data_IF_399822073853
#
_entry.id   IF_399822073853
#
_cell.length_a   1.000
_cell.length_b   1.000
_cell.length_c   1.000
_cell.angle_alpha   90.00
_cell.angle_beta   90.00
_cell.angle_gamma   90.00
#
_symmetry.space_group_name_H-M   'P 1'
#
loop_
_entity.id
_entity.type
_entity.pdbx_description
1 polymer ?
#
# COMPACT_ATOMS: atom_id res chain seq x y z
N UNK A 1 -24.76 -19.07 1.13
CA UNK A 1 -23.11 -19.67 1.02
C UNK A 1 -22.57 -19.16 -0.04
N UNK A 2 -21.23 -18.56 0.07
CA UNK A 2 -20.71 -18.19 -1.48
C UNK A 2 -19.73 -19.42 -1.88
N UNK A 3 -20.20 -19.73 -3.44
CA UNK A 3 -18.96 -21.02 -4.00
C UNK A 3 -18.01 -20.67 -3.55
N UNK A 4 -16.63 -21.37 -3.67
CA UNK A 4 -15.78 -21.58 -3.51
C UNK A 4 -14.88 -20.78 -4.76
N UNK A 5 -14.24 -19.93 -4.26
CA UNK A 5 -13.56 -18.89 -5.45
C UNK A 5 -12.62 -20.29 -6.31
N UNK A 6 -12.11 -20.12 -7.58
CA UNK A 6 -11.03 -20.57 -8.38
C UNK A 6 -9.95 -20.31 -7.71
N UNK A 7 -8.81 -21.25 -8.09
CA UNK A 7 -7.99 -21.63 -7.48
C UNK A 7 -6.57 -20.09 -8.07
N UNK A 8 -7.09 -20.15 -9.25
CA UNK A 8 -6.58 -18.82 -9.26
C UNK A 8 -6.63 -17.18 -9.21
N UNK A 9 -8.27 -16.80 -8.24
CA UNK A 9 -8.57 -15.75 -7.45
C UNK A 9 -8.16 -16.03 -5.65
N UNK A 10 -7.74 -17.53 -5.13
CA UNK A 10 -7.29 -17.81 -3.96
C UNK A 10 -5.78 -16.99 -4.27
N UNK A 11 -5.27 -17.61 -5.57
CA UNK A 11 -3.68 -16.92 -5.18
C UNK A 11 -3.85 -15.44 -5.32
N UNK A 12 -4.45 -15.01 -5.77
CA UNK A 12 -4.86 -13.28 -5.75
C UNK A 12 -5.86 -12.89 -4.40
N UNK A 13 -6.22 -13.60 -3.50
CA UNK A 13 -6.49 -13.63 -2.22
C UNK A 13 -6.33 -13.00 -1.24
N UNK A 14 -4.20 -12.60 -0.87
CA UNK A 14 -3.81 -11.92 -0.39
C UNK A 14 -3.84 -10.36 -0.31
N UNK A 15 -4.23 -10.00 -2.08
CA UNK A 15 -4.18 -8.60 -2.51
C UNK A 15 -5.48 -8.36 -2.34
N UNK A 16 -6.74 -9.46 -2.79
CA UNK A 16 -7.57 -9.00 -2.97
C UNK A 16 -8.26 -8.63 -1.27
N UNK A 17 -7.92 -9.58 -0.18
CA UNK A 17 -7.91 -9.27 1.14
C UNK A 17 -7.71 -8.07 1.84
N UNK A 18 -6.27 -7.99 1.53
CA UNK A 18 -6.16 -6.34 1.77
C UNK A 18 -6.36 -5.16 1.23
N UNK A 19 -7.34 -5.25 -0.16
CA UNK A 19 -7.93 -3.77 -0.48
C UNK A 19 -9.35 -4.22 0.37
N UNK A 20 -10.37 -5.22 0.27
CA UNK A 20 -11.09 -5.79 0.76
C UNK A 20 -11.56 -5.37 2.57
N UNK A 21 -10.03 -6.18 3.26
CA UNK A 21 -10.57 -5.49 4.52
C UNK A 21 -9.72 -3.95 4.73
N UNK A 22 -9.31 -3.21 4.12
CA UNK A 22 -8.81 -1.93 4.52
C UNK A 22 -10.23 -1.20 3.91
N UNK A 23 -11.41 -1.68 2.95
CA UNK A 23 -12.35 -1.48 2.53
C UNK A 23 -13.43 -1.42 3.36
N UNK A 24 -13.75 -2.73 4.02
CA UNK A 24 -14.64 -2.68 4.74
C UNK A 24 -14.04 -2.18 6.02
N UNK A 25 -13.18 -2.43 6.83
CA UNK A 25 -12.84 -1.65 8.24
C UNK A 25 -12.57 -0.19 8.33
N UNK A 26 -12.38 0.35 6.93
CA UNK A 26 -12.53 1.95 7.07
C UNK A 26 -13.37 2.52 6.23
N UNK A 27 -14.72 1.73 5.78
CA UNK A 27 -15.69 2.27 4.84
C UNK A 27 -16.14 3.68 5.12
N UNK A 28 -16.39 3.71 6.24
CA UNK A 28 -17.13 4.72 6.72
C UNK A 28 -15.94 6.54 6.87
N UNK A 29 -14.65 5.84 7.05
CA UNK A 29 -13.87 6.45 7.44
C UNK A 29 -13.35 6.75 5.84
N UNK A 30 -13.01 6.43 5.22
CA UNK A 30 -13.31 6.45 3.56
C UNK A 30 -14.08 7.56 3.20
N UNK A 31 -15.43 7.35 3.49
CA UNK A 31 -16.88 8.21 2.73
C UNK A 31 -16.26 9.89 3.41
N UNK A 32 -16.05 9.65 5.08
CA UNK A 32 -15.66 10.90 5.73
C UNK A 32 -14.18 11.70 4.91
N UNK A 33 -13.54 11.06 4.61
CA UNK A 33 -12.06 11.50 4.13
C UNK A 33 -12.44 11.88 2.91
N UNK A 34 -13.22 11.24 1.54
CA UNK A 34 -13.77 11.79 0.40
C UNK A 34 -14.41 12.67 0.68
N UNK A 35 -15.27 13.29 1.35
CA UNK A 35 -15.80 14.46 1.55
C UNK A 35 -15.14 15.46 2.25
N UNK A 36 -14.10 15.18 3.12
CA UNK A 36 -13.25 16.18 3.42
C UNK A 36 -12.39 16.41 2.16
N UNK A 37 -11.77 15.48 1.27
CA UNK A 37 -11.02 15.76 0.55
C UNK A 37 -11.75 16.84 -0.91
N UNK A 38 -13.02 16.61 -1.04
CA UNK A 38 -13.25 17.53 -1.94
C UNK A 38 -13.65 18.86 -1.47
N UNK A 39 -13.43 18.93 -0.13
CA UNK A 39 -13.52 20.19 0.53
C UNK A 39 -11.88 20.98 0.77
N UNK A 40 -11.21 19.74 0.08
CA UNK A 40 -9.60 20.79 0.74
C UNK A 40 -9.19 21.59 -0.78
N UNK A 41 -8.62 22.68 -0.55
CA UNK A 41 -7.92 23.26 -1.69
C UNK A 41 -7.11 22.62 -2.72
N UNK A 42 -7.15 22.51 -3.68
CA UNK A 42 -7.09 22.08 -4.89
C UNK A 42 -5.51 22.68 -5.00
N UNK A 43 -5.27 21.08 -5.32
CA UNK A 43 -2.98 21.19 -5.50
C UNK A 43 -2.29 20.71 -4.28
N UNK A 44 -3.41 20.61 -3.14
CA UNK A 44 -2.36 19.88 -1.60
C UNK A 44 -1.80 19.22 -2.12
N UNK A 45 -0.80 18.77 -1.40
CA UNK A 45 -0.20 17.45 -1.44
C UNK A 45 -0.22 16.50 -0.47
N UNK A 46 -0.87 15.40 -0.68
CA UNK A 46 -1.47 14.43 0.65
C UNK A 46 -0.39 13.82 0.88
N UNK A 47 -0.45 14.04 2.57
CA UNK A 47 0.85 13.54 3.34
C UNK A 47 -0.22 12.73 4.31
N UNK A 48 0.70 11.10 4.37
CA UNK A 48 0.13 10.32 5.26
C UNK A 48 -0.51 11.02 6.75
N UNK A 49 -1.27 10.06 7.05
CA UNK A 49 -2.11 10.09 8.06
C UNK A 49 -3.71 9.91 8.38
N UNK A 50 -4.85 10.70 8.93
CA UNK A 50 -5.72 10.19 9.55
C UNK A 50 -6.57 10.51 8.05
N UNK A 51 -6.59 10.92 7.51
CA UNK A 51 -6.78 11.08 5.97
C UNK A 51 -6.73 10.19 4.42
N UNK A 52 -5.76 9.31 5.33
CA UNK A 52 -5.28 8.05 3.77
C UNK A 52 -4.95 7.19 4.78
N UNK A 53 -6.16 6.47 5.21
CA UNK A 53 -6.29 4.98 5.89
C UNK A 53 -5.91 3.81 4.67
N UNK A 54 -6.34 4.10 3.64
CA UNK A 54 -5.67 2.63 2.43
C UNK A 54 -4.07 2.62 2.26
N UNK A 55 -3.36 4.09 2.12
CA UNK A 55 -2.04 4.21 2.40
C UNK A 55 -1.58 3.25 3.66
N UNK A 56 -2.18 4.06 4.46
CA UNK A 56 -1.68 3.28 5.98
C UNK A 56 -1.43 1.77 5.97
N UNK A 57 -2.91 1.38 5.75
CA UNK A 57 -2.82 -0.20 5.61
C UNK A 57 -1.75 -0.60 4.48
N UNK A 58 -1.29 -0.15 3.63
CA UNK A 58 -0.11 -0.41 2.56
C UNK A 58 0.82 -0.22 2.93
N UNK A 59 1.23 0.78 3.54
CA UNK A 59 2.54 1.08 4.32
C UNK A 59 2.71 0.15 5.45
N UNK A 60 1.73 -0.32 6.51
CA UNK A 60 2.23 -1.44 6.94
C UNK A 60 2.22 -2.56 6.46
N UNK A 61 1.70 -2.88 5.93
CA UNK A 61 2.13 -4.07 4.96
C UNK A 61 3.21 -4.40 4.55
N UNK A 62 3.41 -3.25 3.15
CA UNK A 62 4.89 -3.17 3.12
C UNK A 62 6.21 -3.49 4.22
N UNK A 63 5.61 -2.74 5.49
CA UNK A 63 6.76 -2.52 6.23
C UNK A 63 7.19 -3.96 6.89
N UNK A 64 5.94 -4.70 6.93
CA UNK A 64 6.01 -6.18 7.49
C UNK A 64 7.52 -7.00 6.69
N UNK A 65 6.79 -6.56 5.43
CA UNK A 65 7.78 -7.46 4.44
C UNK A 65 9.61 -6.86 4.34
N UNK A 66 9.71 -5.66 4.58
CA UNK A 66 10.79 -5.35 4.47
C UNK A 66 11.50 -5.51 5.99
N UNK A 67 12.02 -7.56 6.13
CA UNK A 67 12.60 -8.48 7.06
C UNK A 67 14.19 -8.43 7.08
N UNK A 68 14.66 -8.41 6.22
CA UNK A 68 16.34 -8.20 5.94
C UNK A 68 16.83 -7.46 4.91
N UNK A 69 18.42 -7.18 5.70
CA UNK A 69 19.48 -6.14 5.41
C UNK A 69 19.02 -6.30 3.84
N UNK A 70 18.78 -5.00 3.25
CA UNK A 70 19.27 -5.02 1.94
C UNK A 70 17.79 -4.76 1.14
N UNK A 71 16.12 -4.90 1.86
CA UNK A 71 15.26 -5.31 1.48
C UNK A 71 14.82 -4.01 0.76
N UNK A 72 15.27 -2.47 1.78
CA UNK A 72 14.71 -1.02 1.64
C UNK A 72 15.82 -0.94 -0.15
N UNK A 73 16.72 -1.66 -0.15
CA UNK A 73 17.07 -1.48 -1.42
C UNK A 73 16.87 -1.46 -2.14
N UNK A 74 16.63 -3.07 -2.35
CA UNK A 74 16.07 -3.62 -2.99
C UNK A 74 14.24 -3.44 -3.84
N UNK A 75 13.16 -2.72 -2.88
CA UNK A 75 12.31 -2.44 -2.86
C UNK A 75 12.29 -0.82 -3.52
N UNK A 76 13.49 -0.11 -3.30
CA UNK A 76 13.82 1.05 -3.99
C UNK A 76 14.05 1.22 -5.28
N UNK A 77 14.80 -0.02 -5.89
CA UNK A 77 14.94 -0.18 -7.32
C UNK A 77 13.88 -0.91 -7.87
N UNK A 78 12.96 -1.92 -7.66
CA UNK A 78 11.30 -1.82 -8.18
C UNK A 78 10.64 -0.39 -7.86
N UNK A 79 10.91 0.55 -7.09
CA UNK A 79 10.09 1.42 -7.09
C UNK A 79 10.81 2.42 -7.81
N UNK A 80 11.97 2.46 -8.27
CA UNK A 80 12.67 3.65 -9.32
C UNK A 80 13.15 4.69 -8.23
N UNK A 81 13.29 4.62 -7.47
CA UNK A 81 13.69 5.65 -6.23
C UNK A 81 14.59 5.54 -5.50
N UNK A 82 15.32 6.39 -4.50
CA UNK A 82 16.56 6.71 -3.52
C UNK A 82 15.73 5.50 -2.38
N UNK A 83 16.62 4.79 -1.90
CA UNK A 83 16.65 4.10 -0.42
C UNK A 83 16.00 5.12 0.66
N UNK A 84 16.29 6.16 0.49
CA UNK A 84 16.02 7.02 1.59
C UNK A 84 14.86 7.57 1.27
N UNK A 85 14.11 7.70 -0.32
CA UNK A 85 12.54 7.57 -0.02
C UNK A 85 11.68 6.78 0.24
N UNK A 86 12.07 5.37 0.15
CA UNK A 86 11.50 4.17 0.76
C UNK A 86 10.93 4.35 2.03
N UNK A 87 12.20 4.77 2.73
CA UNK A 87 12.29 4.93 4.63
C UNK A 87 10.98 6.14 4.89
N UNK A 88 10.91 7.67 4.08
CA UNK A 88 10.16 8.26 3.95
C UNK A 88 8.54 7.77 4.01
N UNK A 89 8.53 6.67 3.12
CA UNK A 89 7.40 6.05 2.87
C UNK A 89 6.69 5.78 3.59
N UNK A 90 7.82 4.40 4.18
CA UNK A 90 7.29 3.23 4.94
C UNK A 90 7.22 3.59 6.53
N UNK A 91 8.76 4.27 6.79
CA UNK A 91 9.14 4.40 8.38
C UNK A 91 8.99 5.60 8.77
N UNK A 92 9.47 6.80 7.98
CA UNK A 92 8.81 8.30 8.66
C UNK A 92 7.48 8.50 8.46
N UNK A 93 6.61 7.68 7.00
CA UNK A 93 5.51 8.30 6.80
C UNK A 93 5.64 9.84 6.34
N UNK A 94 6.40 10.70 5.68
CA UNK A 94 6.52 11.83 5.65
C UNK A 94 6.02 12.00 4.43
N UNK A 95 5.83 11.43 3.67
CA UNK A 95 5.34 11.21 2.12
C UNK A 95 4.65 10.44 1.58
N UNK A 96 3.66 10.20 0.66
CA UNK A 96 3.15 9.09 -0.28
C UNK A 96 3.94 9.42 -1.91
N UNK A 97 4.11 7.98 -1.69
CA UNK A 97 4.51 7.85 -3.37
C UNK A 97 3.14 8.15 -4.48
N UNK A 98 3.73 8.15 -5.79
CA UNK A 98 2.60 9.07 -7.11
C UNK A 98 2.17 7.71 -7.20
N UNK A 99 0.63 7.37 -7.86
CA UNK A 99 0.10 6.43 -8.07
C UNK A 99 0.95 5.10 -8.48
N UNK A 100 1.83 5.21 -9.86
CA UNK A 100 2.82 4.31 -10.35
C UNK A 100 3.03 3.51 -9.25
N UNK A 101 3.91 4.63 -8.73
CA UNK A 101 5.12 3.77 -7.71
C UNK A 101 3.92 2.72 -6.60
N UNK A 102 3.15 3.73 -6.07
CA UNK A 102 1.84 3.11 -5.42
C UNK A 102 1.49 1.30 -5.50
N UNK A 103 0.99 1.63 -6.56
CA UNK A 103 0.91 0.04 -7.33
C UNK A 103 1.83 -0.72 -7.40
N UNK A 104 3.09 -0.41 -7.73
CA UNK A 104 4.29 -1.10 -7.76
C UNK A 104 4.47 -1.39 -6.17
N UNK A 105 4.48 -0.73 -5.24
CA UNK A 105 4.82 -1.37 -3.83
C UNK A 105 3.43 -2.37 -4.11
N UNK A 106 2.60 -2.28 -3.68
CA UNK A 106 1.29 -2.97 -3.91
C UNK A 106 1.83 -4.18 -4.20
N UNK A 107 2.00 -4.50 -5.53
CA UNK A 107 3.25 -5.64 -6.20
C UNK A 107 3.91 -6.40 -5.54
N UNK A 108 4.66 -5.72 -5.32
CA UNK A 108 6.03 -5.96 -4.54
C UNK A 108 5.44 -6.61 -3.27
N UNK A 109 4.60 -6.14 -2.55
CA UNK A 109 4.17 -6.68 -1.29
C UNK A 109 3.44 -7.69 -0.93
N UNK A 110 2.64 -7.84 -2.30
CA UNK A 110 1.86 -9.16 -2.48
C UNK A 110 2.70 -10.22 -3.13
N UNK A 111 3.92 -10.16 -3.93
CA UNK A 111 4.77 -10.93 -4.71
C UNK A 111 5.74 -11.51 -3.36
N UNK A 112 6.29 -10.80 -2.37
CA UNK A 112 7.03 -10.94 -0.98
C UNK A 112 5.91 -11.64 -0.34
N UNK A 113 4.51 -11.67 -0.13
CA UNK A 113 4.05 -12.32 0.69
C UNK A 113 3.91 -13.88 0.16
N UNK A 114 4.41 -14.30 -1.33
CA UNK A 114 4.07 -15.38 -1.73
C UNK A 114 5.35 -15.99 -1.43
N UNK A 115 6.63 -15.34 -1.34
CA UNK A 115 7.88 -16.22 -1.44
C UNK A 115 8.62 -15.73 -2.88
N UNK A 116 7.73 -14.58 -3.49
CA UNK A 116 8.10 -13.85 -4.72
C UNK A 116 9.11 -12.64 -4.53
N UNK A 117 9.89 -12.68 -5.90
CA UNK A 117 10.64 -11.38 -5.55
C UNK A 117 10.72 -10.89 -7.09
N UNK A 118 10.58 -9.12 -7.18
CA UNK A 118 10.50 -8.47 -8.24
C UNK A 118 11.22 -7.50 -8.33
N UNK A 119 12.07 -7.60 -7.82
CA UNK A 119 13.96 -6.69 -7.75
C UNK A 119 15.08 -7.69 -7.92
#
# INVERSE_FOLDING_TARGET
MNPPLPARLQQLMPLADLLLCTAQATAKSVRKTYREHTRQRRGATLRPGPGTPLWNELAKSARAELRRYGDKAGLARVLGVPRQRVHQYLVDQSACPDAERTLWLLAWAHARRNGRDLG
#
